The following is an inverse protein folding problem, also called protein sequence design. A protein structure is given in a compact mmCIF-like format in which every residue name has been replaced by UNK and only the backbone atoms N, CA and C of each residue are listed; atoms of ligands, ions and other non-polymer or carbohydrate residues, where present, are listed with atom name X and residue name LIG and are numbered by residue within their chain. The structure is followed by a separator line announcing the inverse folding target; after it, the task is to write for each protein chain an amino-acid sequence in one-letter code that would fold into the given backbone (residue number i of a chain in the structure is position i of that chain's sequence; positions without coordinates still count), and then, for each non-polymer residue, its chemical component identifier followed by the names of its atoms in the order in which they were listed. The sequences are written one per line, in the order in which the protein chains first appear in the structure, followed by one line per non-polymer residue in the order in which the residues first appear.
data_IF_283357971357
#
_entry.id   IF_283357971357
#
_cell.length_a   1.000
_cell.length_b   1.000
_cell.length_c   1.000
_cell.angle_alpha   90.00
_cell.angle_beta   90.00
_cell.angle_gamma   90.00
#
_symmetry.space_group_name_H-M   'P 1'
#
loop_
_entity.id
_entity.type
_entity.pdbx_description
1 polymer ?
#
# COMPACT_ATOMS: atom_id res chain seq x y z
N UNK A 1 -72.22 -54.99 -8.86
CA UNK A 1 -71.78 -53.52 -9.25
C UNK A 1 -70.85 -53.31 -8.30
N UNK A 2 -70.85 -53.12 -7.29
CA UNK A 2 -70.21 -52.85 -6.02
C UNK A 2 -68.81 -53.16 -5.77
N UNK A 3 -68.62 -54.33 -6.14
CA UNK A 3 -67.37 -54.92 -6.11
C UNK A 3 -65.93 -54.45 -7.41
N UNK A 4 -66.73 -54.19 -8.30
CA UNK A 4 -66.38 -53.49 -9.44
C UNK A 4 -65.88 -52.16 -9.24
N UNK A 5 -66.29 -51.82 -8.46
CA UNK A 5 -66.24 -50.07 -7.99
C UNK A 5 -64.93 -50.02 -7.12
N UNK A 6 -65.13 -50.78 -6.28
CA UNK A 6 -64.09 -50.57 -4.82
C UNK A 6 -62.67 -51.03 -5.84
N UNK A 7 -62.40 -52.04 -6.75
CA UNK A 7 -61.50 -52.73 -7.37
C UNK A 7 -61.03 -51.46 -8.53
N UNK A 8 -62.38 -50.40 -9.04
CA UNK A 8 -61.42 -49.61 -9.59
C UNK A 8 -60.94 -48.17 -8.65
N UNK A 9 -61.38 -48.23 -7.87
CA UNK A 9 -60.84 -46.72 -6.85
C UNK A 9 -59.50 -47.30 -6.20
N UNK A 10 -59.36 -48.66 -6.12
CA UNK A 10 -58.20 -49.40 -5.35
C UNK A 10 -57.34 -49.05 -6.71
N UNK A 11 -57.74 -49.91 -7.47
CA UNK A 11 -56.46 -49.87 -8.91
C UNK A 11 -55.76 -47.62 -9.37
N UNK A 12 -56.75 -46.82 -9.13
CA UNK A 12 -56.68 -45.57 -9.49
C UNK A 12 -56.16 -45.23 -8.36
N UNK A 13 -55.83 -45.44 -7.23
CA UNK A 13 -55.29 -45.17 -5.55
C UNK A 13 -53.98 -45.52 -5.83
N UNK A 14 -53.65 -46.75 -6.42
CA UNK A 14 -52.01 -47.51 -6.49
C UNK A 14 -51.58 -46.77 -7.93
N UNK A 15 -52.51 -46.46 -8.87
CA UNK A 15 -51.82 -45.74 -10.40
C UNK A 15 -51.32 -44.33 -9.45
N UNK A 16 -52.08 -43.70 -8.56
CA UNK A 16 -51.40 -42.37 -8.43
C UNK A 16 -50.33 -42.24 -7.42
N UNK A 17 -50.52 -43.41 -6.50
CA UNK A 17 -49.33 -43.64 -5.90
C UNK A 17 -47.71 -43.81 -6.28
N UNK A 18 -48.13 -44.53 -7.59
CA UNK A 18 -46.72 -44.82 -8.72
C UNK A 18 -46.46 -43.95 -9.13
N UNK A 19 -47.36 -42.88 -9.73
CA UNK A 19 -46.99 -41.51 -9.95
C UNK A 19 -46.33 -40.74 -9.53
N UNK A 20 -46.95 -40.50 -7.88
CA UNK A 20 -46.24 -39.35 -6.84
C UNK A 20 -45.00 -40.28 -6.91
N UNK A 21 -44.41 -41.24 -6.13
CA UNK A 21 -43.49 -42.08 -6.12
C UNK A 21 -42.16 -41.89 -7.20
N UNK A 22 -42.59 -42.17 -8.92
CA UNK A 22 -41.71 -41.93 -10.29
C UNK A 22 -41.34 -39.92 -10.09
N UNK A 23 -42.59 -39.13 -9.44
CA UNK A 23 -41.63 -37.90 -9.72
C UNK A 23 -41.59 -37.46 -8.29
N UNK A 24 -41.25 -38.12 -6.92
CA UNK A 24 -40.47 -38.01 -6.01
C UNK A 24 -38.90 -38.02 -6.24
N UNK A 25 -38.60 -39.85 -7.05
CA UNK A 25 -37.49 -40.14 -7.06
C UNK A 25 -36.97 -38.78 -8.25
N UNK A 26 -38.01 -38.74 -9.32
CA UNK A 26 -37.01 -37.42 -10.49
C UNK A 26 -36.29 -36.21 -9.69
N UNK A 27 -37.68 -35.44 -8.35
CA UNK A 27 -37.09 -34.42 -7.57
C UNK A 27 -35.53 -34.51 -6.91
N UNK A 28 -35.71 -35.87 -6.66
CA UNK A 28 -34.12 -36.44 -5.66
C UNK A 28 -33.04 -36.87 -6.27
N UNK A 29 -33.66 -37.18 -7.59
CA UNK A 29 -32.19 -37.24 -8.88
C UNK A 29 -31.86 -35.64 -9.43
N UNK A 30 -33.10 -35.10 -9.58
CA UNK A 30 -32.43 -33.46 -9.68
C UNK A 30 -31.97 -32.73 -8.81
N UNK A 31 -32.40 -32.76 -7.53
CA UNK A 31 -31.39 -32.46 -6.06
C UNK A 31 -30.49 -33.01 -6.13
N UNK A 32 -30.05 -34.04 -6.11
CA UNK A 32 -28.43 -34.82 -5.91
C UNK A 32 -27.92 -34.56 -7.60
N UNK A 33 -28.29 -34.47 -8.32
CA UNK A 33 -27.30 -33.42 -9.48
C UNK A 33 -26.82 -32.35 -9.23
N UNK A 34 -27.83 -31.38 -9.18
CA UNK A 34 -27.55 -29.91 -8.61
C UNK A 34 -26.55 -29.68 -7.47
N UNK A 35 -26.39 -30.75 -6.55
CA UNK A 35 -25.33 -30.53 -5.53
C UNK A 35 -24.30 -31.47 -5.31
N UNK A 36 -24.10 -31.67 -6.99
CA UNK A 36 -22.72 -32.42 -7.42
C UNK A 36 -22.42 -31.30 -8.58
N UNK A 37 -23.32 -31.01 -9.10
CA UNK A 37 -22.59 -29.59 -10.62
C UNK A 37 -22.36 -28.58 -10.02
N UNK A 38 -23.01 -28.09 -8.76
CA UNK A 38 -22.71 -26.95 -8.60
C UNK A 38 -21.39 -26.52 -7.96
N UNK A 39 -20.75 -27.52 -7.06
CA UNK A 39 -19.52 -27.79 -6.84
C UNK A 39 -18.47 -27.74 -7.63
N UNK A 40 -18.80 -28.52 -8.23
CA UNK A 40 -17.87 -29.11 -9.91
C UNK A 40 -17.61 -27.42 -10.61
N UNK A 41 -18.54 -27.18 -10.71
CA UNK A 41 -18.22 -25.59 -11.48
C UNK A 41 -17.63 -24.87 -10.73
N UNK A 42 -18.03 -24.39 -9.35
CA UNK A 42 -17.45 -23.71 -8.33
C UNK A 42 -15.94 -23.93 -8.07
N UNK A 43 -15.30 -25.26 -8.17
CA UNK A 43 -14.01 -25.64 -8.80
C UNK A 43 -13.78 -25.49 -9.95
N UNK A 44 -13.96 -26.16 -11.08
CA UNK A 44 -13.45 -25.03 -12.20
C UNK A 44 -13.46 -23.62 -12.20
N UNK A 45 -14.01 -22.94 -11.72
CA UNK A 45 -14.05 -21.69 -11.59
C UNK A 45 -12.77 -20.90 -10.84
N UNK A 46 -12.57 -21.90 -9.45
CA UNK A 46 -11.27 -21.76 -8.85
C UNK A 46 -10.29 -21.96 -9.41
N UNK A 47 -10.48 -23.51 -10.20
CA UNK A 47 -8.95 -23.64 -10.99
C UNK A 47 -8.28 -22.69 -11.66
N UNK A 48 -9.83 -22.06 -12.90
CA UNK A 48 -9.20 -21.08 -13.62
C UNK A 48 -9.06 -19.71 -13.50
N UNK A 49 -9.43 -18.98 -12.50
CA UNK A 49 -8.57 -18.25 -11.59
C UNK A 49 -7.61 -18.69 -11.41
N UNK A 50 -7.51 -19.28 -10.51
CA UNK A 50 -5.93 -20.00 -9.80
C UNK A 50 -4.99 -19.78 -11.38
N UNK A 51 -5.02 -20.36 -12.17
CA UNK A 51 -4.28 -20.50 -13.31
C UNK A 51 -3.92 -19.17 -13.90
N UNK A 52 -4.68 -18.18 -14.23
CA UNK A 52 -4.96 -16.95 -14.73
C UNK A 52 -4.32 -15.96 -13.34
N UNK A 53 -4.17 -16.20 -12.15
CA UNK A 53 -3.37 -15.73 -11.08
C UNK A 53 -1.63 -16.17 -11.40
N UNK A 54 -1.72 -17.26 -11.65
CA UNK A 54 -0.12 -17.47 -11.86
C UNK A 54 0.44 -17.07 -13.46
N UNK A 55 -0.30 -17.23 -14.62
CA UNK A 55 0.14 -16.65 -15.43
C UNK A 55 0.01 -15.26 -15.62
N UNK A 56 -0.16 -14.44 -14.57
CA UNK A 56 -0.29 -12.88 -14.41
C UNK A 56 1.03 -12.54 -13.35
N UNK A 57 1.39 -13.82 -12.90
CA UNK A 57 2.58 -13.55 -11.66
C UNK A 57 3.74 -14.00 -12.23
N UNK A 58 4.48 -13.84 -12.93
CA UNK A 58 5.29 -14.44 -13.64
C UNK A 58 7.09 -13.96 -12.63
N UNK A 59 6.84 -13.28 -12.03
CA UNK A 59 7.73 -12.95 -10.66
C UNK A 59 9.01 -12.31 -11.87
N UNK A 60 8.96 -12.00 -12.89
CA UNK A 60 9.90 -11.00 -13.51
C UNK A 60 9.62 -9.92 -14.17
N UNK A 61 10.83 -9.01 -13.82
CA UNK A 61 10.70 -7.73 -14.08
C UNK A 61 10.73 -7.48 -15.89
N UNK A 62 10.63 -6.58 -16.26
CA UNK A 62 10.51 -5.95 -17.63
C UNK A 62 11.55 -4.95 -17.94
N UNK A 63 12.46 -5.49 -18.75
CA UNK A 63 13.62 -4.01 -18.93
C UNK A 63 13.53 -3.00 -20.00
N UNK A 64 14.20 -1.95 -19.00
CA UNK A 64 13.95 -0.47 -19.91
C UNK A 64 14.16 -1.01 -21.66
N UNK A 65 13.57 -0.58 -22.23
CA UNK A 65 13.83 -0.48 -23.77
C UNK A 65 14.67 0.67 -24.44
N UNK A 66 15.20 0.96 -25.58
CA UNK A 66 15.35 2.00 -26.27
C UNK A 66 14.53 1.87 -27.52
N UNK A 67 13.98 3.51 -27.90
CA UNK A 67 13.87 3.39 -28.87
C UNK A 67 13.96 2.28 -30.29
N UNK A 68 14.78 1.58 -30.48
CA UNK A 68 14.82 0.50 -31.13
C UNK A 68 14.24 -0.82 -30.80
N UNK A 69 13.67 -1.24 -29.26
CA UNK A 69 12.88 -1.96 -28.66
C UNK A 69 14.04 -2.95 -27.99
N UNK A 70 15.53 -2.32 -28.49
CA UNK A 70 16.12 -3.58 -27.33
C UNK A 70 16.74 -2.72 -25.89
N UNK A 71 17.30 -3.71 -25.26
CA UNK A 71 17.44 -3.29 -23.75
C UNK A 71 18.18 -2.13 -23.81
N UNK A 72 17.66 -1.29 -23.12
CA UNK A 72 18.50 -0.39 -22.80
C UNK A 72 19.98 -0.39 -22.00
N UNK A 73 21.02 0.00 -22.64
CA UNK A 73 22.35 -0.16 -22.45
C UNK A 73 22.69 0.73 -20.97
N UNK A 74 23.56 0.37 -20.03
CA UNK A 74 23.68 1.02 -19.02
C UNK A 74 22.80 1.37 -18.14
N UNK A 75 21.09 0.96 -18.42
CA UNK A 75 19.94 0.36 -17.23
C UNK A 75 20.38 -0.77 -16.41
N UNK A 76 19.67 -0.19 -15.09
CA UNK A 76 19.86 -1.29 -13.82
C UNK A 76 18.12 -2.33 -13.54
N UNK A 77 17.96 -3.26 -13.71
CA UNK A 77 16.69 -3.57 -13.48
C UNK A 77 16.91 -5.35 -12.79
N UNK A 78 16.94 -5.50 -11.34
CA UNK A 78 16.82 -6.29 -9.98
C UNK A 78 15.84 -6.60 -9.15
N UNK A 79 15.03 -7.39 -9.12
CA UNK A 79 14.59 -8.53 -7.89
C UNK A 79 15.79 -9.58 -7.50
N UNK A 80 16.20 -8.60 -5.87
CA UNK A 80 17.23 -9.34 -5.47
C UNK A 80 17.16 -9.30 -3.70
N UNK A 81 17.54 -10.69 -3.15
CA UNK A 81 17.05 -10.86 -1.63
C UNK A 81 18.78 -10.18 -1.05
N UNK A 82 19.04 -9.73 0.22
CA UNK A 82 20.54 -9.38 1.00
C UNK A 82 19.62 -10.26 2.18
N UNK A 83 21.05 -10.40 3.14
CA UNK A 83 21.02 -10.67 4.75
C UNK A 83 21.02 -9.33 5.25
N UNK A 84 20.16 -8.72 6.17
CA UNK A 84 20.28 -7.64 6.42
C UNK A 84 19.83 -7.58 7.83
N UNK A 85 20.67 -7.51 8.63
CA UNK A 85 20.70 -7.87 10.31
C UNK A 85 19.98 -8.91 10.57
N UNK A 86 20.82 -10.00 9.67
CA UNK A 86 20.73 -11.63 9.96
C UNK A 86 18.99 -12.09 9.61
N UNK A 87 18.68 -11.39 8.69
CA UNK A 87 17.09 -11.87 8.32
C UNK A 87 17.21 -11.35 6.13
N UNK A 88 17.34 -12.42 5.74
CA UNK A 88 16.75 -11.94 4.33
C UNK A 88 15.95 -11.21 3.71
N UNK A 89 15.91 -9.89 2.87
CA UNK A 89 14.99 -9.02 3.00
C UNK A 89 15.30 -8.75 1.62
N UNK A 90 14.30 -8.50 1.11
CA UNK A 90 13.90 -8.34 -0.50
C UNK A 90 13.67 -6.81 -1.34
N UNK A 91 14.16 -6.37 -2.02
CA UNK A 91 14.02 -5.65 -2.86
C UNK A 91 14.50 -5.28 -4.21
N UNK A 92 13.76 -4.32 -4.99
CA UNK A 92 13.59 -4.12 -6.64
C UNK A 92 14.71 -2.91 -6.72
N UNK A 93 15.59 -2.75 -7.56
CA UNK A 93 16.81 -2.20 -7.64
C UNK A 93 16.39 -1.65 -9.30
N UNK A 94 15.92 -0.10 -9.41
CA UNK A 94 15.76 -0.22 -10.94
C UNK A 94 16.26 1.53 -10.87
N UNK A 95 16.74 1.87 -12.41
CA UNK A 95 16.89 2.80 -13.29
C UNK A 95 17.45 2.86 -14.45
N UNK A 96 17.12 3.67 -15.13
CA UNK A 96 17.86 4.08 -16.22
C UNK A 96 19.09 4.27 -16.71
N UNK A 97 19.84 4.30 -15.96
CA UNK A 97 20.86 4.36 -15.77
C UNK A 97 21.65 4.73 -14.28
N UNK A 98 22.59 3.26 -14.05
CA UNK A 98 22.74 2.85 -13.11
C UNK A 98 24.24 3.58 -12.72
N UNK A 99 24.67 4.52 -12.85
CA UNK A 99 25.63 5.41 -12.69
C UNK A 99 24.80 6.79 -11.81
N UNK A 100 23.65 6.78 -11.97
CA UNK A 100 22.39 8.11 -11.37
C UNK A 100 23.04 7.76 -9.75
N UNK A 101 22.43 8.94 -9.35
CA UNK A 101 22.09 8.68 -7.47
C UNK A 101 21.41 8.26 -7.02
N UNK A 102 21.90 7.31 -6.59
CA UNK A 102 20.86 5.97 -5.40
C UNK A 102 20.40 6.82 -4.50
N UNK A 103 18.66 6.35 -4.78
CA UNK A 103 17.52 6.94 -4.14
C UNK A 103 16.99 5.49 -3.05
N UNK A 104 17.24 5.72 -1.86
CA UNK A 104 16.28 4.18 -1.13
C UNK A 104 15.02 4.93 -0.74
N UNK A 105 13.89 4.29 -1.45
CA UNK A 105 12.60 4.50 -1.34
C UNK A 105 12.42 3.66 -0.05
N UNK A 106 11.41 4.40 1.13
CA UNK A 106 11.14 3.22 2.20
C UNK A 106 9.22 3.86 1.86
N UNK A 107 8.64 3.05 1.91
CA UNK A 107 7.17 2.58 1.54
C UNK A 107 6.38 2.98 2.66
N UNK A 108 5.24 3.08 2.73
CA UNK A 108 4.10 3.45 3.37
C UNK A 108 3.41 2.56 4.28
N UNK A 109 2.50 2.20 4.73
CA UNK A 109 1.49 1.80 5.57
C UNK A 109 1.68 2.19 7.15
N UNK A 110 2.18 0.96 8.01
CA UNK A 110 3.08 0.18 7.84
C UNK A 110 3.21 -1.08 7.44
N UNK A 111 4.30 -1.97 6.88
CA UNK A 111 3.79 -2.94 6.13
C UNK A 111 3.53 -3.39 5.07
N UNK A 112 2.90 -2.25 4.20
CA UNK A 112 2.40 -2.54 2.65
C UNK A 112 3.64 -1.72 2.03
N UNK A 113 3.68 -2.78 0.97
CA UNK A 113 5.05 -2.37 -0.04
C UNK A 113 4.15 -1.89 -1.02
N UNK A 114 4.74 -0.82 -1.63
CA UNK A 114 3.82 0.02 -2.87
C UNK A 114 4.67 0.11 -4.15
N UNK A 115 5.57 -1.00 -4.51
CA UNK A 115 6.31 -0.97 -5.43
C UNK A 115 5.91 -1.20 -7.21
N UNK A 116 4.89 -1.74 -6.91
CA UNK A 116 3.42 -2.12 -7.78
C UNK A 116 2.78 -1.32 -8.14
N UNK A 117 2.33 -0.37 -7.16
CA UNK A 117 1.92 1.06 -7.53
C UNK A 117 2.34 1.91 -8.67
N UNK A 118 4.27 1.97 -8.48
CA UNK A 118 5.16 2.53 -9.57
C UNK A 118 5.05 2.33 -10.83
N UNK A 119 4.69 1.08 -10.70
CA UNK A 119 4.55 0.04 -11.88
C UNK A 119 3.32 0.45 -12.73
N UNK A 120 1.92 0.85 -12.38
CA UNK A 120 0.76 1.16 -12.82
C UNK A 120 0.60 3.25 -12.77
N UNK A 121 1.32 3.78 -12.07
CA UNK A 121 1.57 5.29 -11.98
C UNK A 121 2.77 5.61 -11.66
N UNK A 122 3.62 5.62 -13.03
CA UNK A 122 5.01 5.92 -13.11
C UNK A 122 5.40 7.12 -12.26
N UNK A 123 6.43 7.47 -11.95
CA UNK A 123 6.58 8.51 -11.09
C UNK A 123 7.84 9.02 -11.43
N UNK A 124 8.49 8.39 -12.53
CA UNK A 124 9.73 9.00 -13.47
C UNK A 124 11.01 9.23 -12.36
N UNK A 125 11.03 8.42 -11.50
CA UNK A 125 12.29 8.23 -10.57
C UNK A 125 13.77 7.79 -10.63
N UNK A 126 13.45 6.88 -11.41
CA UNK A 126 14.08 5.92 -12.52
C UNK A 126 14.82 6.77 -13.60
N UNK A 127 14.47 7.95 -14.17
CA UNK A 127 14.96 8.84 -15.29
C UNK A 127 16.19 9.67 -14.21
N UNK A 128 16.01 9.76 -13.34
CA UNK A 128 17.29 10.70 -12.24
C UNK A 128 17.90 9.62 -11.36
N UNK A 129 17.41 8.83 -10.93
CA UNK A 129 17.58 7.94 -9.71
C UNK A 129 18.14 6.44 -10.08
N UNK A 130 19.25 5.59 -9.74
CA UNK A 130 18.78 4.31 -9.41
C UNK A 130 18.09 4.09 -7.89
N UNK A 131 16.74 3.96 -8.23
CA UNK A 131 16.04 3.55 -7.13
C UNK A 131 16.26 2.10 -6.67
N UNK A 132 16.18 2.02 -4.92
CA UNK A 132 15.70 0.31 -4.26
C UNK A 132 14.50 0.71 -3.95
N UNK A 133 13.98 0.10 -3.98
CA UNK A 133 12.21 0.00 -3.53
C UNK A 133 12.77 -1.34 -2.76
N UNK A 134 12.77 -0.86 -1.36
CA UNK A 134 13.26 -1.95 -0.19
C UNK A 134 11.72 -2.18 0.12
N UNK A 135 11.79 -3.46 0.50
CA UNK A 135 10.73 -4.29 1.35
C UNK A 135 11.12 -4.33 2.62
N UNK A 136 9.98 -4.00 3.34
CA UNK A 136 10.85 -4.70 4.61
C UNK A 136 10.31 -5.63 5.77
N UNK A 137 11.22 -5.60 6.37
CA UNK A 137 10.83 -7.25 7.43
C UNK A 137 9.84 -7.77 7.02
N UNK A 138 9.73 -8.79 7.26
CA UNK A 138 8.26 -9.75 7.51
C UNK A 138 7.07 -9.04 6.32
N UNK A 139 7.35 -8.08 5.07
CA UNK A 139 6.21 -7.85 4.09
C UNK A 139 6.55 -8.19 3.18
N UNK A 140 5.82 -8.63 2.02
CA UNK A 140 6.29 -8.69 0.26
C UNK A 140 7.19 -9.83 0.37
N UNK A 141 8.48 -9.33 -0.38
CA UNK A 141 9.85 -9.97 -0.87
C UNK A 141 10.14 -10.27 0.36
N UNK A 142 10.06 -9.61 1.67
CA UNK A 142 10.85 -9.78 2.66
C UNK A 142 10.30 -10.34 3.52
N UNK A 143 8.94 -11.05 3.31
CA UNK A 143 8.14 -12.13 4.36
C UNK A 143 8.73 -13.50 4.69
N UNK A 144 8.86 -14.26 5.91
CA UNK A 144 8.96 -15.39 6.37
C UNK A 144 7.99 -15.34 7.22
N UNK A 145 7.90 -17.19 7.41
CA UNK A 145 7.03 -17.17 8.98
C UNK A 145 8.15 -17.44 9.90
N UNK A 146 9.34 -17.59 9.60
CA UNK A 146 10.64 -17.80 10.56
C UNK A 146 11.30 -16.44 10.71
N UNK A 147 10.83 -15.12 10.67
CA UNK A 147 11.24 -14.22 11.38
C UNK A 147 10.88 -13.90 12.89
N UNK A 148 11.85 -14.23 13.40
CA UNK A 148 11.09 -13.85 14.97
C UNK A 148 10.16 -12.36 14.83
N UNK A 149 8.93 -12.93 15.99
CA UNK A 149 7.88 -11.51 15.80
C UNK A 149 8.23 -10.09 16.69
N UNK A 150 9.01 -10.51 17.91
CA UNK A 150 10.01 -9.44 18.37
C UNK A 150 10.85 -8.57 18.00
N UNK A 151 10.98 -9.17 16.51
CA UNK A 151 12.38 -8.36 15.52
C UNK A 151 11.34 -7.48 14.69
N UNK A 152 10.16 -7.72 14.42
CA UNK A 152 9.20 -6.69 13.87
C UNK A 152 8.86 -5.54 14.55
N UNK A 153 9.55 -4.48 15.07
CA UNK A 153 9.82 -3.04 15.39
C UNK A 153 10.09 -1.81 14.20
N UNK A 154 9.81 -1.03 15.20
CA UNK A 154 10.30 0.50 14.70
C UNK A 154 11.92 0.72 15.08
N UNK A 155 12.62 0.45 15.95
CA UNK A 155 13.57 0.48 16.54
C UNK A 155 14.82 -0.46 15.34
N UNK A 156 14.19 -1.82 15.33
CA UNK A 156 14.84 -2.46 14.59
C UNK A 156 14.71 -2.07 12.72
N UNK A 157 13.41 -1.80 12.55
CA UNK A 157 13.47 -1.21 11.20
C UNK A 157 14.49 -0.02 10.75
N UNK A 158 14.57 1.22 11.82
CA UNK A 158 15.76 1.85 11.67
C UNK A 158 17.07 1.34 11.21
N UNK A 159 17.37 0.16 12.21
CA UNK A 159 18.96 -0.41 12.38
C UNK A 159 18.45 -0.97 10.78
N UNK A 160 17.65 -1.77 10.35
CA UNK A 160 17.58 -1.87 8.90
C UNK A 160 17.77 -1.27 7.69
N UNK A 161 17.41 -0.12 7.71
CA UNK A 161 17.34 0.63 6.77
C UNK A 161 18.86 1.51 6.66
N UNK A 162 19.78 1.55 7.91
CA UNK A 162 21.34 2.37 8.28
C UNK A 162 21.61 0.72 7.55
N UNK A 163 21.51 -0.20 7.80
CA UNK A 163 22.03 -1.99 6.80
C UNK A 163 22.11 -1.42 5.62
N UNK A 164 20.65 -1.63 4.76
CA UNK A 164 20.18 -1.33 3.16
C UNK A 164 20.96 0.00 2.99
N UNK A 165 20.75 1.45 3.36
CA UNK A 165 21.69 2.34 3.21
C UNK A 165 23.25 1.95 2.72
N UNK A 166 24.05 1.46 3.55
CA UNK A 166 25.25 1.16 4.05
C UNK A 166 25.42 0.38 2.26
N UNK A 167 24.27 -1.52 2.78
CA UNK A 167 24.87 -2.45 1.25
C UNK A 167 24.46 -1.46 -0.14
N UNK A 168 23.83 -0.29 0.21
CA UNK A 168 23.95 0.01 -1.30
C UNK A 168 24.68 1.36 -1.60
N UNK A 169 25.31 2.26 -0.74
CA UNK A 169 26.45 2.86 -0.59
C UNK A 169 27.85 2.01 -1.15
N UNK A 170 27.95 0.65 -0.62
CA UNK A 170 28.99 -0.19 -1.17
C UNK A 170 28.59 -0.59 -2.36
N UNK A 171 27.39 -1.01 -2.31
CA UNK A 171 27.25 -1.46 -4.07
C UNK A 171 27.53 -0.83 -5.44
N UNK A 172 26.87 0.51 -4.92
CA UNK A 172 27.18 1.27 -5.87
C UNK A 172 28.48 2.65 -5.97
N UNK A 173 29.25 2.31 -4.78
CA UNK A 173 30.24 3.26 -4.51
C UNK A 173 30.55 4.34 -4.39
N UNK A 174 28.94 4.65 -3.52
CA UNK A 174 28.43 6.13 -3.20
C UNK A 174 28.82 6.36 -1.48
N UNK A 175 29.26 7.49 -1.55
CA UNK A 175 29.57 7.92 0.04
C UNK A 175 28.57 8.53 0.75
N UNK A 176 27.12 8.61 0.13
CA UNK A 176 25.98 9.10 0.55
C UNK A 176 24.53 8.75 -0.90
N UNK A 177 23.32 8.54 -0.09
CA UNK A 177 23.05 8.07 -1.08
C UNK A 177 21.09 9.01 -0.60
N UNK A 178 20.39 9.39 -1.73
CA UNK A 178 19.08 9.94 -1.19
C UNK A 178 18.29 9.20 -0.18
N UNK A 179 17.30 9.82 0.73
CA UNK A 179 16.19 8.92 1.35
C UNK A 179 15.17 9.55 1.20
N UNK A 180 14.10 8.39 0.83
CA UNK A 180 12.67 8.81 0.41
C UNK A 180 11.75 8.10 1.52
N UNK A 181 10.79 8.89 2.37
CA UNK A 181 10.22 8.02 2.65
C UNK A 181 8.79 8.51 2.42
N UNK A 182 7.89 7.80 2.02
CA UNK A 182 6.56 8.16 1.76
C UNK A 182 5.48 7.51 2.91
N UNK A 183 4.36 8.46 3.22
CA UNK A 183 3.48 7.97 4.65
C UNK A 183 4.05 7.39 6.03
N UNK A 184 3.71 5.96 6.16
CA UNK A 184 4.47 5.41 7.39
C UNK A 184 5.99 5.13 7.05
N UNK A 185 6.51 5.21 5.85
CA UNK A 185 7.91 5.00 5.43
C UNK A 185 8.96 6.69 6.04
N UNK A 186 7.94 8.01 5.66
CA UNK A 186 8.28 9.28 6.23
C UNK A 186 8.49 9.10 7.92
N UNK A 187 7.64 8.65 8.65
CA UNK A 187 7.57 8.20 10.12
C UNK A 187 9.09 7.03 10.32
N UNK A 188 9.29 6.43 9.51
CA UNK A 188 10.54 5.71 9.88
C UNK A 188 12.15 6.48 9.17
N UNK A 189 11.74 6.99 7.95
CA UNK A 189 12.63 8.18 7.29
C UNK A 189 13.28 9.09 7.97
N UNK A 190 12.53 9.91 8.44
CA UNK A 190 12.71 10.88 8.88
C UNK A 190 13.59 11.27 10.06
N UNK A 191 13.20 10.10 11.11
CA UNK A 191 14.21 9.35 12.28
C UNK A 191 15.65 8.79 11.53
N UNK A 192 15.26 8.10 11.05
CA UNK A 192 16.81 7.47 10.45
C UNK A 192 17.73 8.66 9.89
N UNK A 193 17.15 9.69 8.82
CA UNK A 193 17.27 11.01 8.54
C UNK A 193 18.16 11.79 9.66
N UNK A 194 17.80 12.05 10.61
CA UNK A 194 18.08 12.68 11.98
C UNK A 194 19.46 11.83 12.73
N UNK A 195 19.15 10.56 12.98
CA UNK A 195 19.97 9.76 13.55
C UNK A 195 21.53 9.02 12.49
N UNK A 196 21.74 9.31 11.02
CA UNK A 196 22.15 9.00 10.89
C UNK A 196 22.64 9.81 9.61
N UNK A 197 22.81 11.27 9.71
CA UNK A 197 22.70 12.52 8.57
C UNK A 197 23.88 12.13 7.43
N UNK A 198 25.21 11.46 8.10
CA UNK A 198 25.94 11.01 7.14
C UNK A 198 26.37 10.70 6.13
N UNK A 199 24.84 9.71 6.21
CA UNK A 199 25.02 8.41 5.55
C UNK A 199 23.87 9.08 4.44
N UNK A 200 23.84 10.50 4.03
CA UNK A 200 22.59 10.94 3.33
C UNK A 200 22.69 12.23 2.66
N UNK A 201 22.77 12.39 1.30
CA UNK A 201 22.33 13.67 0.48
C UNK A 201 20.92 14.82 0.95
N UNK A 202 20.35 13.75 1.39
CA UNK A 202 19.00 14.61 1.37
C UNK A 202 18.21 13.73 1.87
N UNK A 203 17.20 14.07 2.97
CA UNK A 203 15.99 13.41 3.36
C UNK A 203 15.02 13.92 2.48
N UNK A 204 13.94 12.94 1.51
CA UNK A 204 12.88 13.45 0.95
C UNK A 204 11.60 12.61 1.21
N UNK A 205 10.32 13.96 2.48
CA UNK A 205 9.35 13.34 2.81
C UNK A 205 8.31 13.78 1.89
N UNK A 206 7.77 12.56 1.23
CA UNK A 206 5.87 12.83 0.57
C UNK A 206 4.58 11.93 2.03
N UNK A 207 4.18 13.08 1.79
CA UNK A 207 2.91 12.65 2.67
C UNK A 207 3.62 12.40 4.51
N UNK A 208 4.36 13.75 4.57
CA UNK A 208 4.77 13.36 5.60
C UNK A 208 4.20 13.52 7.13
N UNK A 209 4.56 12.42 8.19
CA UNK A 209 3.91 11.98 9.42
C UNK A 209 4.60 12.75 9.91
N UNK A 210 3.76 13.78 11.14
CA UNK A 210 3.65 14.55 12.29
C UNK A 210 3.22 14.04 13.80
N UNK A 211 1.87 14.59 13.91
CA UNK A 211 1.24 13.56 14.90
C UNK A 211 0.17 13.53 14.25
N UNK A 212 0.23 11.92 14.59
CA UNK A 212 -0.62 10.93 13.15
C UNK A 212 -2.23 10.72 13.63
N UNK A 213 -2.56 10.73 15.17
CA UNK A 213 -3.68 10.95 15.71
C UNK A 213 -4.23 12.00 15.67
N UNK A 214 -3.59 13.50 15.63
CA UNK A 214 -4.06 14.46 15.68
C UNK A 214 -4.74 14.29 13.98
N UNK A 215 -4.05 13.78 12.96
CA UNK A 215 -4.51 13.82 11.47
C UNK A 215 -5.77 13.18 11.38
N UNK A 216 -5.73 11.65 12.51
CA UNK A 216 -7.10 11.37 12.01
C UNK A 216 -8.46 11.62 13.05
N UNK A 217 -8.20 12.62 13.89
CA UNK A 217 -9.44 12.99 14.12
C UNK A 217 -10.00 14.45 13.14
N UNK A 218 -8.97 14.79 12.28
CA UNK A 218 -9.17 15.83 11.59
C UNK A 218 -9.96 15.61 10.07
N UNK A 219 -9.17 13.67 9.92
CA UNK A 219 -10.02 13.43 8.74
C UNK A 219 -11.56 12.91 8.67
N UNK A 220 -11.46 12.22 10.38
CA UNK A 220 -12.46 12.08 11.38
C UNK A 220 -13.76 12.76 11.04
N UNK A 221 -13.44 14.43 11.46
CA UNK A 221 -14.59 15.35 11.34
C UNK A 221 -14.94 15.66 10.15
N UNK A 222 -13.91 15.64 8.93
CA UNK A 222 -13.86 16.11 7.45
C UNK A 222 -14.87 15.10 6.74
N UNK A 223 -14.52 13.92 7.29
CA UNK A 223 -15.00 12.57 6.59
C UNK A 223 -16.86 12.57 7.12
N UNK A 224 -17.29 12.94 8.38
CA UNK A 224 -18.42 13.17 8.95
C UNK A 224 -19.10 14.24 8.27
N UNK A 225 -18.66 15.61 8.06
CA UNK A 225 -19.13 16.94 7.64
C UNK A 225 -19.30 16.59 5.68
N UNK A 226 -18.57 16.06 5.30
CA UNK A 226 -18.77 15.84 3.93
C UNK A 226 -19.94 14.78 3.40
N UNK A 227 -19.65 13.38 3.97
CA UNK A 227 -20.99 12.63 4.27
C UNK A 227 -22.38 12.96 4.61
N UNK A 228 -22.28 13.76 5.95
CA UNK A 228 -23.69 14.67 5.94
C UNK A 228 -24.40 15.79 4.96
N UNK A 229 -23.36 15.95 4.36
CA UNK A 229 -23.45 17.37 3.42
C UNK A 229 -24.07 16.78 2.03
N UNK A 230 -23.74 15.73 1.66
CA UNK A 230 -24.20 14.59 0.75
C UNK A 230 -25.05 13.49 0.95
N UNK A 231 -25.62 13.98 2.25
CA UNK A 231 -27.19 13.11 2.39
C UNK A 231 -27.02 11.95 2.33
N UNK A 232 -25.23 11.04 2.78
CA UNK A 232 -25.43 9.90 2.66
C UNK A 232 -25.42 9.62 4.49
N UNK A 233 -26.61 9.46 4.56
CA UNK A 233 -27.01 9.09 6.18
C UNK A 233 -26.17 7.55 6.68
N UNK A 234 -26.13 6.53 5.52
CA UNK A 234 -25.53 5.37 6.25
C UNK A 234 -24.00 5.69 6.74
N UNK A 235 -23.18 5.85 5.50
CA UNK A 235 -21.51 6.52 5.66
C UNK A 235 -21.92 7.26 7.43
N UNK A 236 -22.45 8.02 7.32
CA UNK A 236 -22.62 8.96 8.64
C UNK A 236 -22.67 8.32 10.21
N UNK A 237 -23.91 7.32 10.09
CA UNK A 237 -24.20 6.52 11.20
C UNK A 237 -22.90 5.38 11.27
N UNK A 238 -22.35 4.57 10.64
CA UNK A 238 -21.69 3.72 10.36
C UNK A 238 -20.17 4.21 11.30
N UNK A 239 -19.89 5.71 10.92
CA UNK A 239 -18.40 6.32 11.81
C UNK A 239 -18.78 6.91 12.56
N UNK A 240 -20.19 7.23 13.08
CA UNK A 240 -20.69 7.37 14.11
C UNK A 240 -20.16 6.72 15.56
N UNK A 241 -20.45 5.68 15.13
CA UNK A 241 -20.11 4.32 16.21
C UNK A 241 -18.81 4.41 16.42
N UNK A 242 -17.65 4.95 16.38
CA UNK A 242 -16.48 5.14 16.64
C UNK A 242 -16.30 6.70 16.64
N UNK A 243 -16.27 7.26 17.80
CA UNK A 243 -16.28 8.93 18.10
C UNK A 243 -15.01 9.31 18.36
N UNK A 244 -13.96 9.40 17.17
CA UNK A 244 -12.69 8.96 17.40
C UNK A 244 -12.30 10.34 17.86
N UNK A 245 -12.54 11.70 17.47
CA UNK A 245 -12.12 12.66 18.64
C UNK A 245 -12.12 12.87 19.68
N UNK A 246 -12.96 11.78 20.78
CA UNK A 246 -13.35 11.68 21.90
C UNK A 246 -12.62 10.34 22.47
N UNK A 247 -12.03 9.70 21.50
CA UNK A 247 -10.82 8.60 22.25
C UNK A 247 -8.97 8.55 21.93
N UNK A 248 -8.87 7.76 22.71
CA UNK A 248 -7.02 8.13 22.48
C UNK A 248 -6.65 7.11 22.02
N UNK A 249 -7.39 6.11 20.83
CA UNK A 249 -7.14 4.85 20.16
C UNK A 249 -7.23 4.97 19.08
N UNK A 250 -7.07 4.79 18.09
CA UNK A 250 -7.86 4.49 16.79
C UNK A 250 -8.42 3.07 17.03
N UNK A 251 -9.56 2.84 17.13
CA UNK A 251 -10.34 1.26 17.00
C UNK A 251 -10.05 0.38 15.50
N UNK A 252 -9.21 -0.70 15.89
CA UNK A 252 -8.94 -1.90 14.84
C UNK A 252 -10.23 -1.92 13.61
N UNK A 253 -11.38 -1.88 14.22
CA UNK A 253 -13.24 -1.88 13.85
C UNK A 253 -13.36 -0.75 12.83
N UNK A 254 -13.01 0.37 13.09
CA UNK A 254 -12.87 1.60 12.13
C UNK A 254 -12.22 1.35 11.09
N UNK A 255 -10.66 1.03 11.11
CA UNK A 255 -9.80 0.94 9.97
C UNK A 255 -10.14 0.65 8.85
N UNK A 256 -10.68 0.07 8.47
CA UNK A 256 -11.54 -0.70 7.34
C UNK A 256 -12.19 0.27 7.16
N UNK A 257 -13.44 0.93 7.51
CA UNK A 257 -14.32 1.83 7.39
C UNK A 257 -14.16 3.26 6.92
N UNK A 258 -12.47 3.62 7.61
CA UNK A 258 -12.03 4.43 7.29
C UNK A 258 -11.41 4.72 5.66
N UNK A 259 -10.44 3.91 5.56
CA UNK A 259 -10.01 3.68 4.00
C UNK A 259 -10.89 3.53 3.20
N UNK A 260 -12.52 3.13 3.30
CA UNK A 260 -13.49 3.25 2.52
C UNK A 260 -13.67 4.78 2.30
N UNK A 261 -14.07 4.94 3.42
CA UNK A 261 -14.67 6.48 3.31
C UNK A 261 -13.70 7.56 2.99
N UNK A 262 -12.23 7.42 3.53
CA UNK A 262 -11.38 8.16 3.05
C UNK A 262 -11.58 8.30 0.86
N UNK A 263 -11.34 6.72 0.52
CA UNK A 263 -11.32 7.02 -0.97
C UNK A 263 -12.70 7.51 -1.73
N UNK A 264 -13.37 7.21 -0.89
CA UNK A 264 -14.78 7.84 -1.71
C UNK A 264 -15.03 9.15 -1.94
N UNK A 265 -14.59 9.67 -0.61
CA UNK A 265 -14.03 11.17 -0.27
C UNK A 265 -13.01 11.82 -1.59
N UNK A 266 -12.19 10.76 -1.91
CA UNK A 266 -11.10 10.92 -2.95
C UNK A 266 -9.70 12.25 -1.67
N UNK A 267 -9.63 11.41 -0.50
CA UNK A 267 -8.82 12.17 0.57
C UNK A 267 -8.01 10.87 0.96
N UNK A 268 -7.79 9.95 -0.14
CA UNK A 268 -7.15 7.94 0.40
C UNK A 268 -5.79 7.96 0.18
N UNK A 269 -5.48 6.96 -0.60
CA UNK A 269 -3.98 7.06 -1.81
C UNK A 269 -3.94 8.10 -2.43
N UNK A 270 -4.93 8.21 -3.21
CA UNK A 270 -4.88 9.36 -4.08
C UNK A 270 -6.29 9.82 -4.20
N UNK A 271 -6.30 11.48 -4.99
CA UNK A 271 -8.20 12.24 -5.54
C UNK A 271 -8.77 11.56 -5.73
N UNK A 272 -7.99 10.53 -6.85
CA UNK A 272 -8.68 9.48 -8.28
C UNK A 272 -9.11 8.35 -7.62
N UNK A 273 -8.82 7.81 -7.35
CA UNK A 273 -8.89 6.20 -6.40
C UNK A 273 -10.09 6.44 -5.45
N UNK A 274 -11.43 6.10 -6.24
CA UNK A 274 -12.37 6.11 -5.00
C UNK A 274 -12.78 4.71 -4.56
N UNK A 275 -12.01 3.64 -4.80
CA UNK A 275 -11.81 2.39 -3.58
C UNK A 275 -11.06 1.69 -3.39
N UNK A 276 -10.51 1.58 -2.01
CA UNK A 276 -9.27 0.67 -1.33
C UNK A 276 -9.76 -0.62 -2.10
N UNK A 277 -10.63 -1.27 -2.07
CA UNK A 277 -10.71 -3.05 -2.80
C UNK A 277 -10.07 -2.51 -4.16
N UNK A 278 -10.94 -1.94 -5.22
CA UNK A 278 -10.65 -2.01 -6.79
C UNK A 278 -9.44 -1.47 -6.66
N UNK A 279 -8.96 -0.59 -6.40
CA UNK A 279 -7.90 0.49 -7.07
C UNK A 279 -6.86 0.16 -6.18
N UNK A 280 -6.83 -0.52 -5.05
CA UNK A 280 -5.38 -0.46 -4.14
C UNK A 280 -5.21 -2.23 -4.22
N UNK A 281 -6.18 -2.93 -3.90
CA UNK A 281 -6.34 -4.34 -3.23
C UNK A 281 -6.15 -5.21 -4.74
N UNK A 282 -7.11 -4.97 -5.64
CA UNK A 282 -7.05 -5.65 -6.87
C UNK A 282 -6.01 -5.60 -7.45
N UNK A 283 -5.68 -4.19 -7.81
CA UNK A 283 -4.25 -4.03 -8.72
C UNK A 283 -3.26 -4.20 -8.07
N UNK A 284 -2.98 -4.92 -7.07
CA UNK A 284 -1.45 -5.43 -5.94
C UNK A 284 -1.29 -7.01 -7.44
N UNK A 285 -2.50 -7.74 -7.33
CA UNK A 285 -2.28 -8.67 -8.89
C UNK A 285 -1.97 -8.53 -9.49
N UNK A 286 -2.17 -7.42 -10.71
CA UNK A 286 -1.67 -7.39 -11.54
C UNK A 286 -0.37 -7.47 -11.96
N UNK A 287 0.06 -6.62 -11.13
CA UNK A 287 1.96 -6.89 -11.08
C UNK A 287 2.35 -8.12 -11.58
N UNK A 288 3.70 -8.05 -12.70
CA UNK A 288 3.87 -9.21 -13.41
C UNK A 288 5.38 -9.48 -12.65
N UNK A 289 5.86 -8.25 -12.22
CA UNK A 289 7.16 -9.02 -11.25
C UNK A 289 6.89 -9.29 -10.14
N UNK A 290 5.97 -10.08 -9.16
CA UNK A 290 6.01 -10.27 -8.16
C UNK A 290 5.36 -12.19 -8.43
N UNK A 291 5.90 -12.97 -8.05
CA UNK A 291 5.11 -14.43 -8.09
C UNK A 291 3.54 -14.07 -7.20
N UNK A 292 3.06 -14.86 -7.37
CA UNK A 292 1.56 -15.30 -6.82
C UNK A 292 1.98 -15.39 -5.36
N UNK A 293 2.95 -15.53 -4.78
CA UNK A 293 3.07 -16.06 -3.13
C UNK A 293 3.69 -14.83 -2.49
N UNK A 294 4.35 -14.32 -3.54
CA UNK A 294 4.94 -12.80 -2.79
C UNK A 294 3.30 -11.47 -2.83
N UNK A 295 2.64 -11.72 -3.65
CA UNK A 295 1.29 -10.95 -3.96
C UNK A 295 0.36 -11.15 -2.70
N UNK A 296 0.38 -12.15 -2.52
CA UNK A 296 -0.26 -13.03 -0.70
C UNK A 296 0.98 -12.35 0.21
N UNK A 297 2.00 -11.96 0.29
CA UNK A 297 2.75 -11.88 0.87
C UNK A 297 3.00 -10.37 1.42
N UNK A 298 2.77 -9.34 0.43
CA UNK A 298 1.92 -8.19 0.91
C UNK A 298 0.82 -7.82 2.06
N UNK A 299 -0.40 -8.76 2.06
CA UNK A 299 -1.32 -8.54 2.45
C UNK A 299 -1.01 -9.24 3.89
N UNK A 300 -0.32 -10.22 3.78
CA UNK A 300 0.23 -11.21 5.18
C UNK A 300 0.64 -10.34 6.20
N UNK A 301 1.86 -9.43 5.00
CA UNK A 301 2.49 -8.74 6.15
C UNK A 301 1.98 -7.60 6.42
N UNK A 302 1.47 -6.50 5.98
CA UNK A 302 0.36 -5.38 6.52
C UNK A 302 -0.31 -6.35 7.64
N UNK A 303 -1.28 -7.34 7.24
CA UNK A 303 -2.46 -7.29 8.27
C UNK A 303 -1.27 -8.52 9.58
N UNK A 304 -0.49 -8.56 9.60
CA UNK A 304 0.13 -9.41 10.68
C UNK A 304 0.12 -8.58 12.01
N UNK A 305 0.03 -9.06 13.25
CA UNK A 305 -0.06 -8.53 14.38
C UNK A 305 1.02 -7.73 14.98
N UNK A 306 2.40 -7.75 14.21
CA UNK A 306 3.68 -7.31 14.55
C UNK A 306 3.05 -5.45 14.03
N UNK A 307 2.76 -5.52 12.60
CA UNK A 307 2.39 -4.15 11.76
C UNK A 307 1.26 -3.67 11.98
N UNK A 308 0.49 -4.58 13.07
CA UNK A 308 -0.88 -3.73 13.93
C UNK A 308 -0.63 -2.67 14.90
N UNK A 309 0.50 -3.59 15.55
CA UNK A 309 1.10 -2.51 16.68
C UNK A 309 2.07 -1.79 16.50
N UNK A 310 3.06 -1.85 15.43
CA UNK A 310 3.26 -0.59 14.60
C UNK A 310 3.10 0.53 14.32
N UNK A 311 1.78 0.00 13.75
CA UNK A 311 0.53 1.27 13.90
C UNK A 311 0.17 2.14 14.87
N UNK A 312 -0.03 0.83 15.77
CA UNK A 312 -0.68 1.68 16.83
C UNK A 312 0.72 2.97 17.38
N UNK A 313 1.85 1.98 17.68
CA UNK A 313 2.80 2.94 18.43
C UNK A 313 2.57 4.10 17.63
N UNK A 314 2.79 3.89 15.85
CA UNK A 314 3.18 5.37 15.10
C UNK A 314 1.71 6.35 15.64
N UNK A 315 0.72 5.82 15.38
CA UNK A 315 -0.89 6.80 15.63
C UNK A 315 -0.18 7.72 17.49
N UNK A 316 0.47 7.02 18.09
CA UNK A 316 0.46 7.13 19.41
C UNK A 316 1.84 8.24 19.51
N UNK A 317 2.79 8.27 18.38
CA UNK A 317 4.20 9.08 18.44
C UNK A 317 3.70 10.21 18.16
N UNK A 318 4.21 11.07 18.47
CA UNK A 318 4.51 12.39 18.26
C UNK A 318 5.65 13.15 17.82
N UNK A 319 5.82 12.97 16.40
CA UNK A 319 7.14 13.72 15.66
C UNK A 319 7.86 14.87 15.53
N UNK A 320 6.72 15.67 15.78
CA UNK A 320 6.96 16.94 16.33
C UNK A 320 8.12 17.67 17.52
N UNK A 321 7.89 16.43 18.34
CA UNK A 321 8.64 16.26 19.57
C UNK A 321 9.85 15.61 19.36
N UNK A 322 9.59 14.28 18.12
CA UNK A 322 10.88 13.69 18.94
C UNK A 322 12.11 13.88 17.54
N UNK A 323 11.67 14.70 16.40
CA UNK A 323 13.02 15.09 15.43
C UNK A 323 12.46 16.52 15.61
N UNK A 324 13.46 16.99 15.88
CA UNK A 324 12.77 18.90 15.56
C UNK A 324 14.08 19.80 14.76
N UNK A 325 15.33 18.71 14.32
CA UNK A 325 16.19 19.01 13.59
C UNK A 325 16.48 17.85 12.61
N UNK A 326 17.16 18.28 11.28
CA UNK A 326 17.72 17.47 10.77
C UNK A 326 19.13 17.90 10.40
N UNK A 327 20.21 17.30 9.95
CA UNK A 327 21.42 17.86 9.84
C UNK A 327 21.82 17.85 8.03
N UNK A 328 20.56 17.21 7.23
CA UNK A 328 20.85 17.49 6.20
C UNK A 328 19.88 18.22 5.66
N UNK A 329 19.53 18.65 3.76
CA UNK A 329 18.62 18.98 2.93
C UNK A 329 17.39 18.64 3.12
N UNK A 330 15.91 18.93 3.78
CA UNK A 330 14.86 18.28 3.75
C UNK A 330 14.31 19.12 3.15
N UNK A 331 13.09 17.64 2.26
CA UNK A 331 12.37 18.03 1.22
C UNK A 331 10.91 17.75 1.93
N UNK A 332 9.98 18.32 1.73
CA UNK A 332 8.83 18.24 2.35
C UNK A 332 7.73 18.32 1.04
N UNK A 333 7.07 17.27 0.40
CA UNK A 333 5.82 17.44 -0.25
C UNK A 333 4.96 16.92 0.02
N UNK A 334 3.51 17.49 -0.42
CA UNK A 334 2.40 17.49 0.44
C UNK A 334 1.20 17.78 -0.26
N UNK A 335 0.36 16.58 -0.98
CA UNK A 335 -0.94 17.29 -1.02
C UNK A 335 -2.16 17.31 -0.71
N UNK A 336 -2.76 18.45 -0.62
CA UNK A 336 -3.71 19.61 -0.24
C UNK A 336 -5.17 18.82 0.14
N UNK A 337 -5.12 17.42 -0.63
CA UNK A 337 -6.39 16.61 -0.54
C UNK A 337 -6.23 15.80 0.46
N UNK A 338 -4.70 15.57 1.00
CA UNK A 338 -4.11 14.69 1.97
C UNK A 338 -4.95 14.60 3.35
N UNK A 339 -5.79 13.86 3.55
CA UNK A 339 -6.51 13.47 5.16
C UNK A 339 -5.74 12.49 6.09
N UNK A 340 -5.03 11.27 5.39
CA UNK A 340 -4.16 10.82 5.89
C UNK A 340 -3.07 11.19 6.99
N UNK A 341 -2.29 12.11 6.07
CA UNK A 341 -1.16 12.71 6.89
C UNK A 341 -1.69 14.22 6.77
N UNK A 342 -2.61 14.82 7.38
CA UNK A 342 -2.81 16.15 7.42
C UNK A 342 -1.89 16.56 6.63
N UNK A 343 -2.31 17.98 5.39
CA UNK A 343 -1.18 18.45 4.68
C UNK A 343 -1.38 19.61 6.04
N UNK A 344 -2.14 19.83 6.55
CA UNK A 344 -1.97 21.26 7.58
C UNK A 344 -0.81 21.03 8.06
N UNK A 345 -1.43 19.72 8.57
CA UNK A 345 -0.43 19.29 10.21
C UNK A 345 1.11 19.04 9.74
N UNK A 346 1.32 18.44 8.68
CA UNK A 346 2.56 18.30 8.01
C UNK A 346 3.39 19.82 7.30
N UNK A 347 2.66 20.97 7.40
CA UNK A 347 3.16 22.14 7.16
C UNK A 347 3.38 22.67 8.42
N UNK A 348 2.27 22.90 9.38
CA UNK A 348 3.08 23.35 11.01
C UNK A 348 4.08 22.52 11.52
N UNK A 349 4.12 20.96 10.96
CA UNK A 349 5.62 20.53 11.35
C UNK A 349 6.81 21.03 10.42
N UNK A 350 7.23 20.88 9.14
CA UNK A 350 7.71 21.76 8.41
C UNK A 350 8.22 22.80 8.76
N UNK A 351 6.93 23.92 8.92
CA UNK A 351 7.61 25.44 9.80
C UNK A 351 8.21 25.32 11.14
N UNK A 352 8.58 24.20 11.80
CA UNK A 352 9.63 24.15 13.23
C UNK A 352 10.44 23.30 12.71
N UNK A 353 10.51 22.32 12.15
CA UNK A 353 11.76 21.69 11.70
C UNK A 353 13.09 22.68 11.11
N UNK A 354 14.16 22.44 11.80
CA UNK A 354 15.28 23.17 11.28
C UNK A 354 15.90 22.45 10.82
N UNK A 355 16.47 22.36 9.24
CA UNK A 355 17.80 21.90 8.63
C UNK A 355 18.03 23.11 7.55
N UNK A 356 19.40 22.87 7.24
CA UNK A 356 20.48 23.79 6.60
C UNK A 356 19.95 24.37 5.17
N UNK A 357 19.15 23.80 4.47
CA UNK A 357 18.43 23.72 3.39
C UNK A 357 16.87 22.84 3.36
N UNK A 358 15.74 23.94 3.92
CA UNK A 358 14.42 23.22 3.43
C UNK A 358 13.31 23.70 2.40
N UNK A 359 13.03 23.11 1.63
CA UNK A 359 11.69 23.40 0.94
C UNK A 359 10.63 22.41 0.79
N UNK A 360 9.30 23.02 0.97
CA UNK A 360 7.97 22.34 1.20
C UNK A 360 7.18 23.00 0.31
N UNK A 361 6.55 21.87 -0.82
CA UNK A 361 5.99 21.56 -2.25
C UNK A 361 4.54 21.53 -2.10
N UNK A 362 3.67 22.15 -2.39
CA UNK A 362 2.21 21.49 -2.26
C UNK A 362 1.94 21.40 -3.51
N UNK A 363 0.91 20.20 -3.56
CA UNK A 363 0.70 19.72 -4.92
C UNK A 363 -0.87 19.58 -4.84
N UNK A 364 -1.29 20.34 -5.83
CA UNK A 364 -3.12 21.16 -5.70
C UNK A 364 -3.48 20.08 -6.43
N UNK A 365 -3.84 19.27 -7.09
CA UNK A 365 -4.61 18.30 -7.47
C UNK A 365 -4.10 16.59 -6.44
N UNK A 366 -3.37 16.68 -5.37
CA UNK A 366 -2.87 15.50 -4.97
C UNK A 366 -3.43 15.42 -3.49
N UNK A 367 -4.31 14.06 -3.20
CA UNK A 367 -4.26 13.13 -1.62
C UNK A 367 -2.65 13.02 -1.73
N UNK A 368 -2.76 11.74 -0.73
CA UNK A 368 -1.45 11.19 0.15
C UNK A 368 -0.78 10.52 -1.02
N UNK A 369 -0.88 10.71 -2.34
CA UNK A 369 0.73 9.92 -2.98
C UNK A 369 0.90 11.54 -3.98
N UNK A 370 1.45 12.48 -3.93
CA UNK A 370 1.50 13.31 -5.01
C UNK A 370 2.70 13.12 -6.07
N UNK A 371 3.35 12.06 -6.23
CA UNK A 371 4.29 11.38 -6.68
C UNK A 371 3.44 10.37 -8.13
N UNK A 372 2.15 10.24 -7.72
CA UNK A 372 1.62 9.46 -8.76
C UNK A 372 0.19 10.06 -9.40
N UNK A 373 0.04 11.56 -8.86
CA UNK A 373 -0.72 12.17 -9.45
C UNK A 373 -0.49 13.25 -10.11
N UNK A 374 0.86 13.60 -9.89
CA UNK A 374 1.42 15.00 -10.70
C UNK A 374 2.58 14.49 -10.80
N UNK A 375 3.09 13.23 -11.74
CA UNK A 375 4.47 13.14 -11.72
C UNK A 375 5.45 14.21 -12.31
N UNK A 376 5.11 14.73 -13.11
CA UNK A 376 5.62 15.56 -13.78
C UNK A 376 6.34 16.73 -13.18
N UNK A 377 5.11 17.34 -12.09
CA UNK A 377 5.79 18.44 -11.08
C UNK A 377 6.71 17.62 -10.20
N UNK A 378 6.60 16.84 -9.53
CA UNK A 378 7.92 15.69 -8.50
C UNK A 378 9.21 15.70 -9.35
N UNK A 379 9.28 15.24 -10.73
CA UNK A 379 9.92 15.04 -11.78
C UNK A 379 10.82 16.65 -11.77
N UNK A 380 10.35 17.38 -12.03
CA UNK A 380 10.42 18.91 -11.94
C UNK A 380 11.74 19.64 -10.74
N UNK A 381 10.55 19.47 -9.73
CA UNK A 381 11.21 19.19 -8.22
C UNK A 381 12.73 18.59 -8.09
N UNK A 382 12.73 17.23 -8.29
CA UNK A 382 13.61 16.20 -8.24
C UNK A 382 15.14 17.18 -9.24
N UNK A 383 14.93 17.27 -10.41
CA UNK A 383 16.21 17.40 -11.34
C UNK A 383 16.33 19.27 -11.17
N UNK A 384 15.54 20.11 -10.86
CA UNK A 384 15.99 21.11 -10.28
C UNK A 384 16.31 22.05 -8.73
N UNK A 385 15.51 21.57 -7.55
CA UNK A 385 15.99 21.30 -6.35
C UNK A 385 16.90 20.16 -5.70
N UNK A 386 15.93 19.41 -5.65
CA UNK A 386 16.51 18.45 -4.89
C UNK A 386 18.19 17.43 -5.15
N UNK A 387 18.56 17.44 -6.70
CA UNK A 387 19.33 16.90 -7.28
C UNK A 387 20.57 17.91 -6.89
N UNK A 388 20.26 19.59 -6.90
CA UNK A 388 20.86 20.76 -7.18
C UNK A 388 21.18 21.07 -5.65
N UNK A 389 20.74 20.50 -4.62
CA UNK A 389 20.91 21.01 -3.25
C UNK A 389 20.03 22.12 -2.78
N UNK A 390 18.85 22.58 -3.61
CA UNK A 390 18.35 23.82 -3.61
C UNK A 390 16.78 23.89 -3.43
N UNK A 391 16.36 25.03 -3.04
CA UNK A 391 14.80 24.98 -2.71
C UNK A 391 13.92 26.33 -3.73
N UNK A 392 14.81 26.54 -4.82
CA UNK A 392 14.00 27.25 -5.61
C UNK A 392 12.44 27.41 -6.07
N UNK A 393 12.23 26.24 -6.09
CA UNK A 393 10.85 25.48 -6.58
C UNK A 393 9.68 25.62 -5.01
N UNK A 394 10.21 25.43 -4.15
CA UNK A 394 9.33 25.76 -2.98
C UNK A 394 8.65 26.92 -2.66
N UNK A 395 7.20 26.58 -2.09
CA UNK A 395 6.46 27.60 -1.66
C UNK A 395 6.77 28.83 -0.91
N UNK A 396 6.57 29.65 -1.64
CA UNK A 396 6.71 30.97 -0.45
C UNK A 396 6.91 30.60 0.55
N UNK A 397 7.66 31.68 1.64
CA UNK A 397 7.44 31.38 3.18
C UNK A 397 6.13 32.55 3.22
#
# INVERSE_FOLDING_TARGET
MHLLFIYWEMRNKMTNLENKRVAIKAIVRRGARIMLIIPAVLLTCVFIIAGVLLMCSPGKSEPYRDESGRPLEGSILEKIHVNINGVEQGMFIRGKDKTNPVLLFLHGGPGLPTYWLTRIYPTGFEDYFTVCYWETRGTGLSYSNDIPAETVTWEQLISDTVEVTNYLRKRFGQEKIYLLGHSGGSFLGIQVAAQAPELYNAYIGVAQMSRQFESEKLAYKYMIEQFRSAGDKRMVQELEKFPIPDMNTVPKAYRNLRDEAMHKLGIGTTHRMKSVVKDVFLTSFQSREYTLAEKINLWRGKNSEQYQRMWDQMMATDLTEKVQKLDIPLYLIGGIYDYTCNYTLTKSYFDKLKAPIKGFYTFDQSAHSPMFEEPLKMQKILKKDILKGVNNLADAK
#
